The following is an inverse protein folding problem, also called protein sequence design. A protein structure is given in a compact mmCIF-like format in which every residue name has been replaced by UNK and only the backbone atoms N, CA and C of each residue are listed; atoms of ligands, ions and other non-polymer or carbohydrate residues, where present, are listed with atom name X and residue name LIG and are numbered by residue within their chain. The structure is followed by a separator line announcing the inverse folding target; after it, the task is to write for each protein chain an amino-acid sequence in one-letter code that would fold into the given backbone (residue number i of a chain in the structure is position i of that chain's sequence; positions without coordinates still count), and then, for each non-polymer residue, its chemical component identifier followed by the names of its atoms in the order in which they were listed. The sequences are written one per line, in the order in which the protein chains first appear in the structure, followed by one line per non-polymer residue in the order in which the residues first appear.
data_IF_405374861875
#
_entry.id   IF_405374861875
#
_cell.length_a   1.000
_cell.length_b   1.000
_cell.length_c   1.000
_cell.angle_alpha   90.00
_cell.angle_beta   90.00
_cell.angle_gamma   90.00
#
_symmetry.space_group_name_H-M   'P 1'
#
loop_
_entity.id
_entity.type
_entity.pdbx_description
1 polymer ?
#
# COMPACT_ATOMS: atom_id res chain seq x y z
N UNK A 1 3.86 -29.70 13.23
CA UNK A 1 5.57 -29.03 12.95
C UNK A 1 5.28 -28.20 12.00
N UNK A 2 6.12 -27.34 12.22
CA UNK A 2 6.38 -26.46 11.43
C UNK A 2 6.89 -26.38 10.42
N UNK A 3 6.31 -26.64 9.40
CA UNK A 3 7.30 -26.85 8.18
C UNK A 3 8.07 -25.74 6.97
N UNK A 4 9.39 -26.10 7.10
CA UNK A 4 10.46 -25.20 6.85
C UNK A 4 9.96 -24.13 5.52
N UNK A 5 10.31 -23.24 5.27
CA UNK A 5 9.88 -22.31 4.25
C UNK A 5 11.28 -22.29 3.45
N UNK A 6 10.86 -22.72 2.28
CA UNK A 6 11.46 -22.85 1.35
C UNK A 6 12.33 -21.82 0.54
N UNK A 7 11.46 -20.67 0.25
CA UNK A 7 11.08 -19.55 -0.30
C UNK A 7 10.33 -18.24 0.05
N UNK A 8 10.72 -17.14 0.46
CA UNK A 8 10.11 -16.13 0.91
C UNK A 8 10.08 -15.36 0.41
N UNK A 9 9.32 -13.98 -0.56
CA UNK A 9 9.22 -13.37 -0.92
C UNK A 9 8.27 -11.86 -0.73
N UNK A 10 9.17 -10.52 -0.38
CA UNK A 10 8.18 -9.24 -0.12
C UNK A 10 8.32 -8.69 -1.48
N UNK A 11 6.76 -8.18 -2.01
CA UNK A 11 7.12 -7.21 -2.96
C UNK A 11 6.26 -5.90 -2.32
N UNK A 12 6.72 -5.07 -2.08
CA UNK A 12 6.75 -3.51 -1.83
C UNK A 12 6.45 -2.91 -3.24
N UNK A 13 5.11 -1.67 -2.83
CA UNK A 13 4.79 -1.30 -3.88
C UNK A 13 5.90 0.35 -4.06
N UNK A 14 6.81 0.35 -4.51
CA UNK A 14 8.22 1.41 -4.61
C UNK A 14 7.81 1.86 -6.13
N UNK A 15 7.01 2.14 -6.46
CA UNK A 15 6.65 2.62 -8.32
C UNK A 15 6.89 4.79 -8.16
N UNK A 16 7.85 4.89 -8.15
CA UNK A 16 8.61 5.73 -7.73
C UNK A 16 7.63 7.04 -8.64
N UNK A 17 6.61 6.96 -9.51
CA UNK A 17 5.76 7.67 -10.04
C UNK A 17 4.72 7.98 -9.52
N UNK A 18 4.35 6.17 -8.53
CA UNK A 18 2.84 6.87 -7.50
C UNK A 18 3.64 7.41 -6.53
N UNK A 19 4.78 7.36 -5.94
CA UNK A 19 5.24 7.66 -4.64
C UNK A 19 5.06 9.69 -4.61
N UNK A 20 5.50 9.99 -5.94
CA UNK A 20 5.69 11.51 -6.38
C UNK A 20 3.89 11.83 -6.65
N UNK A 21 3.25 11.35 -7.01
CA UNK A 21 1.84 11.54 -7.07
C UNK A 21 1.06 11.28 -5.31
N UNK A 22 1.28 10.68 -4.97
CA UNK A 22 0.70 10.90 -3.22
C UNK A 22 1.60 11.27 -2.12
N UNK A 23 3.00 12.01 -2.11
CA UNK A 23 3.40 12.96 -1.70
C UNK A 23 2.60 14.76 -2.57
N UNK A 24 2.12 14.82 -3.84
CA UNK A 24 1.64 15.33 -4.25
C UNK A 24 0.16 16.22 -3.66
N UNK A 25 -0.56 14.61 -3.52
CA UNK A 25 -1.72 14.85 -2.68
C UNK A 25 -1.34 15.31 -1.49
N UNK A 26 -0.54 14.73 -0.55
CA UNK A 26 0.01 14.95 1.03
C UNK A 26 0.48 16.23 1.38
N UNK A 27 1.11 16.81 -0.18
CA UNK A 27 1.89 18.49 0.53
C UNK A 27 0.10 19.16 0.25
N UNK A 28 -0.89 19.24 -1.21
CA UNK A 28 -1.58 19.70 -1.11
C UNK A 28 -2.58 20.00 0.02
N UNK A 29 -2.76 18.38 0.86
CA UNK A 29 -4.09 18.66 1.79
C UNK A 29 -3.25 19.23 2.77
N UNK A 30 -1.86 19.27 3.39
CA UNK A 30 -1.43 20.41 4.58
C UNK A 30 -1.41 21.83 4.38
N UNK A 31 -1.23 21.66 2.80
CA UNK A 31 -0.62 23.61 2.86
C UNK A 31 -2.08 24.13 2.65
N UNK A 32 -3.43 23.21 2.02
CA UNK A 32 -4.54 23.68 2.36
C UNK A 32 -5.42 23.65 3.73
N UNK A 33 -5.02 22.93 4.81
CA UNK A 33 -4.99 23.02 6.55
C UNK A 33 -5.08 24.18 6.87
N UNK A 34 -3.21 24.69 6.68
CA UNK A 34 -2.52 25.36 7.05
C UNK A 34 -2.59 27.16 6.75
N UNK A 35 -3.54 26.83 5.12
CA UNK A 35 -3.58 27.98 4.93
C UNK A 35 -5.18 28.43 5.45
N UNK A 36 -5.94 27.54 5.51
CA UNK A 36 -7.25 27.88 6.31
C UNK A 36 -7.33 27.64 7.86
N UNK A 37 -6.85 26.78 8.56
CA UNK A 37 -6.42 26.93 9.95
C UNK A 37 -5.80 28.15 10.17
N UNK A 38 -4.57 27.73 10.49
CA UNK A 38 -3.24 28.96 10.74
C UNK A 38 -3.38 30.00 10.19
N UNK A 39 -3.38 30.76 8.96
CA UNK A 39 -3.62 31.79 7.79
C UNK A 39 -5.01 32.02 8.12
N UNK A 40 -6.02 31.44 8.12
CA UNK A 40 -7.23 32.52 7.98
C UNK A 40 -7.84 32.36 6.55
N UNK A 41 -7.38 32.25 5.85
CA UNK A 41 -7.29 32.20 4.19
C UNK A 41 -8.03 31.16 4.01
N UNK A 42 -9.62 31.39 3.05
CA UNK A 42 -10.17 30.25 2.57
C UNK A 42 -9.34 30.14 1.43
N UNK A 43 -9.74 28.16 1.65
CA UNK A 43 -9.05 27.18 0.52
C UNK A 43 -9.95 27.18 -0.43
N UNK A 44 -9.90 27.51 -1.61
CA UNK A 44 -11.04 27.72 -2.73
C UNK A 44 -12.09 29.00 -2.70
N UNK A 45 -12.99 28.72 -3.42
CA UNK A 45 -14.37 29.52 -3.32
C UNK A 45 -15.42 29.07 -2.37
N UNK A 46 -15.52 28.40 -1.59
CA UNK A 46 -16.58 27.77 -0.55
C UNK A 46 -15.71 26.83 0.35
N UNK A 47 -15.26 27.65 1.31
CA UNK A 47 -14.26 26.66 2.19
C UNK A 47 -15.46 26.17 3.23
N UNK A 48 -14.89 25.13 3.15
CA UNK A 48 -15.52 23.79 4.42
C UNK A 48 -15.27 24.26 5.88
N UNK A 49 -15.74 23.44 6.37
CA UNK A 49 -14.99 23.97 8.17
C UNK A 49 -14.13 23.80 8.10
N UNK A 50 -13.20 23.99 9.56
CA UNK A 50 -12.11 23.92 9.92
C UNK A 50 -11.96 22.60 10.20
N UNK A 51 -12.42 22.00 10.53
CA UNK A 51 -12.52 20.57 11.42
C UNK A 51 -12.22 19.42 9.58
N UNK A 52 -12.95 20.18 8.63
CA UNK A 52 -12.82 19.29 7.92
C UNK A 52 -11.29 19.39 6.99
N UNK A 53 -10.72 20.56 7.12
CA UNK A 53 -10.04 20.74 6.50
C UNK A 53 -8.53 19.94 7.22
N UNK A 54 -8.63 19.85 8.25
CA UNK A 54 -7.86 19.25 9.21
C UNK A 54 -7.75 17.69 8.84
N UNK A 55 -9.23 16.97 8.78
CA UNK A 55 -9.58 15.51 8.46
C UNK A 55 -8.71 15.36 7.27
N UNK A 56 -9.01 16.25 6.21
CA UNK A 56 -8.74 16.18 4.92
C UNK A 56 -7.32 15.98 5.12
N UNK A 57 -6.26 16.70 5.87
CA UNK A 57 -4.97 16.56 5.69
C UNK A 57 -4.27 15.71 7.01
N UNK A 58 -5.05 15.21 7.62
CA UNK A 58 -4.68 14.05 8.05
C UNK A 58 -4.96 12.87 7.54
N UNK A 59 -6.01 12.35 6.81
CA UNK A 59 -6.15 11.38 6.10
C UNK A 59 -5.43 11.39 5.16
N UNK A 60 -5.15 12.43 3.73
CA UNK A 60 -4.66 12.34 2.64
C UNK A 60 -3.49 12.65 2.89
N UNK A 61 -2.63 13.26 3.80
CA UNK A 61 -1.60 13.97 4.32
C UNK A 61 -0.57 13.27 5.02
N UNK A 62 -1.28 11.98 5.37
CA UNK A 62 -0.82 11.57 6.65
C UNK A 62 -1.26 9.49 6.50
N UNK A 63 -2.69 9.70 6.60
CA UNK A 63 -3.07 8.03 7.10
C UNK A 63 -2.75 7.24 5.40
N UNK A 64 -2.40 7.87 4.28
CA UNK A 64 -2.68 7.57 2.76
C UNK A 64 -1.34 7.04 2.74
N UNK A 65 -0.41 8.09 2.66
CA UNK A 65 0.92 8.20 2.47
C UNK A 65 1.93 6.89 3.55
N UNK A 66 1.19 6.58 4.52
CA UNK A 66 1.98 5.84 5.55
C UNK A 66 1.23 4.14 4.98
N UNK A 67 -0.28 4.15 4.81
CA UNK A 67 -0.68 2.95 4.34
C UNK A 67 -0.25 2.40 3.51
N UNK A 68 -0.01 3.00 2.17
CA UNK A 68 0.94 3.02 1.37
C UNK A 68 2.33 2.42 1.76
N UNK A 69 3.31 3.18 2.65
CA UNK A 69 4.38 2.57 3.07
C UNK A 69 4.01 0.67 3.38
N UNK A 70 3.02 0.79 4.30
CA UNK A 70 2.95 -0.68 4.87
C UNK A 70 2.42 -1.17 3.85
N UNK A 71 2.17 -0.97 2.59
CA UNK A 71 1.31 -1.93 1.73
C UNK A 71 2.50 -3.46 1.42
N UNK A 72 2.41 -4.50 1.38
CA UNK A 72 3.53 -5.57 0.97
C UNK A 72 2.62 -6.78 0.68
N UNK A 73 2.96 -7.00 0.03
CA UNK A 73 2.51 -8.38 -0.78
C UNK A 73 3.46 -9.43 -0.36
N UNK A 74 3.63 -10.63 0.58
CA UNK A 74 4.02 -11.51 0.91
C UNK A 74 3.90 -12.94 0.42
N UNK A 75 4.68 -13.91 0.04
CA UNK A 75 4.60 -15.17 -0.37
C UNK A 75 5.62 -16.00 0.05
N UNK A 76 5.14 -16.91 0.49
CA UNK A 76 6.10 -17.79 0.91
C UNK A 76 5.58 -19.55 0.44
N UNK A 77 6.79 -20.37 -0.22
CA UNK A 77 6.53 -21.56 -0.32
C UNK A 77 6.78 -22.53 0.76
N UNK A 78 6.08 -23.32 0.74
CA UNK A 78 6.31 -24.43 2.15
C UNK A 78 6.31 -25.73 1.05
N UNK A 79 7.01 -26.91 1.89
CA UNK A 79 6.84 -28.08 1.67
C UNK A 79 5.22 -28.80 1.49
N UNK A 80 4.19 -28.24 2.13
CA UNK A 80 2.69 -28.58 1.51
C UNK A 80 1.85 -27.16 1.19
N UNK A 81 2.14 -26.22 0.63
CA UNK A 81 1.54 -25.35 -0.44
C UNK A 81 2.29 -23.74 -0.60
N UNK A 82 1.42 -23.17 -1.23
CA UNK A 82 1.43 -21.73 -1.39
C UNK A 82 0.93 -20.60 0.12
N UNK A 83 1.82 -19.96 0.00
CA UNK A 83 1.39 -19.10 1.08
C UNK A 83 1.34 -17.56 1.10
N UNK A 84 0.17 -17.26 0.47
CA UNK A 84 0.21 -15.39 0.61
C UNK A 84 -0.66 -14.52 1.67
N UNK A 85 -0.32 -13.65 1.68
CA UNK A 85 -0.76 -12.49 2.64
C UNK A 85 -0.18 -10.87 1.68
N UNK A 86 -1.78 -10.57 1.81
CA UNK A 86 -1.58 -8.94 1.03
C UNK A 86 -1.35 -8.17 2.50
N UNK A 87 -0.63 -7.30 3.07
CA UNK A 87 -0.79 -6.93 4.22
C UNK A 87 -0.96 -5.50 3.75
N UNK A 88 -2.11 -4.70 4.72
CA UNK A 88 -2.71 -4.71 5.61
C UNK A 88 -4.24 -5.43 5.09
N UNK A 89 -4.60 -5.51 4.16
CA UNK A 89 -5.63 -6.04 3.68
C UNK A 89 -5.95 -7.36 4.09
N UNK A 90 -4.70 -8.78 3.75
CA UNK A 90 -4.98 -9.69 4.74
C UNK A 90 -4.25 -9.60 5.52
N UNK A 91 -4.26 -9.94 6.91
CA UNK A 91 -3.79 -10.21 8.05
C UNK A 91 -3.14 -11.52 8.38
N UNK A 92 -3.87 -12.43 8.05
CA UNK A 92 -3.43 -14.01 8.02
C UNK A 92 -3.09 -14.35 6.62
N UNK A 93 -1.72 -15.29 6.83
CA UNK A 93 -1.99 -16.41 5.21
C UNK A 93 -2.82 -16.78 4.99
N UNK A 94 -3.31 -17.01 3.57
CA UNK A 94 -4.24 -18.25 2.58
C UNK A 94 -3.43 -19.17 2.29
N UNK A 95 -3.65 -20.30 2.41
CA UNK A 95 -2.54 -21.20 1.69
C UNK A 95 -3.04 -21.95 0.72
N UNK A 96 -2.76 -22.38 -0.09
CA UNK A 96 -2.95 -22.78 -1.95
C UNK A 96 -2.32 -24.54 -1.46
N UNK A 97 -2.99 -25.47 -1.48
CA UNK A 97 -2.40 -26.73 -1.39
C UNK A 97 -2.03 -27.08 -2.86
N UNK A 98 -0.62 -28.29 -3.05
CA UNK A 98 -0.08 -28.53 -4.01
C UNK A 98 -1.12 -29.31 -4.79
N UNK A 99 -2.21 -30.13 -4.56
CA UNK A 99 -3.46 -30.76 -4.42
C UNK A 99 -4.76 -30.09 -4.98
N UNK A 100 -4.70 -28.53 -4.83
CA UNK A 100 -5.64 -27.82 -4.95
C UNK A 100 -5.39 -27.22 -6.97
N UNK A 101 -3.62 -27.49 -6.91
CA UNK A 101 -2.93 -26.91 -8.53
C UNK A 101 -3.41 -27.95 -9.62
N UNK A 102 -3.87 -27.17 -10.50
CA UNK A 102 -4.05 -28.32 -11.63
C UNK A 102 -2.76 -28.21 -12.43
N UNK A 103 -2.08 -27.76 -12.61
CA UNK A 103 -0.92 -27.32 -13.23
C UNK A 103 0.14 -26.50 -12.66
N UNK A 104 1.87 -26.82 -12.31
CA UNK A 104 2.57 -25.66 -12.31
C UNK A 104 3.62 -25.56 -13.08
N UNK A 105 3.76 -24.24 -14.38
CA UNK A 105 4.55 -24.36 -15.01
C UNK A 105 5.86 -23.46 -14.51
N UNK A 106 7.33 -23.56 -14.93
CA UNK A 106 7.95 -22.75 -14.51
C UNK A 106 8.37 -21.74 -15.77
N UNK A 107 7.88 -20.75 -15.33
CA UNK A 107 8.14 -19.64 -16.36
C UNK A 107 8.86 -18.51 -15.58
N UNK A 108 9.91 -18.56 -16.64
CA UNK A 108 10.87 -17.03 -16.91
C UNK A 108 9.94 -16.41 -16.78
N UNK A 109 9.79 -15.59 -15.70
CA UNK A 109 9.29 -14.06 -16.11
C UNK A 109 10.97 -13.23 -16.20
N UNK A 110 10.76 -12.69 -17.34
CA UNK A 110 12.03 -11.18 -17.34
C UNK A 110 11.14 -9.81 -17.23
N UNK A 111 10.49 -9.50 -15.63
CA UNK A 111 10.08 -7.93 -15.94
C UNK A 111 10.18 -7.21 -16.80
N UNK A 112 11.87 -6.97 -17.16
CA UNK A 112 12.84 -6.11 -17.45
C UNK A 112 13.63 -6.85 -18.43
N UNK A 113 12.92 -6.87 -19.93
CA UNK A 113 13.67 -6.75 -20.85
C UNK A 113 13.34 -5.53 -21.70
N UNK A 114 14.37 -4.33 -21.26
CA UNK A 114 14.62 -3.57 -21.98
C UNK A 114 15.89 -3.79 -23.26
#
# INVERSE_FOLDING_TARGET
MTERVLFRERQHFRQIWLWVLLLAIAFISWWGAVQQVVLGVPFGTNPGPDWMAVLIALVFGTVFPLFFAVLALQIEVRGDGLYYRFFPFHLRYRRIGWNETVAYAPVSYSPLSS
#
